data_IF_777017480247
#
_entry.id   IF_777017480247
#
_cell.length_a   1.000
_cell.length_b   1.000
_cell.length_c   1.000
_cell.angle_alpha   90.00
_cell.angle_beta   90.00
_cell.angle_gamma   90.00
#
_symmetry.space_group_name_H-M   'P 1'
#
loop_
_entity.id
_entity.type
_entity.pdbx_description
1 polymer ?
#
# COMPACT_ATOMS: atom_id res chain seq x y z
N UNK A 1 6.68 -16.81 6.34
CA UNK A 1 5.98 -16.24 5.03
C UNK A 1 4.80 -15.14 5.94
N UNK A 2 3.95 -15.69 6.89
CA UNK A 2 2.94 -14.62 7.75
C UNK A 2 3.84 -13.70 8.57
N UNK A 3 4.78 -14.36 9.04
CA UNK A 3 5.23 -14.18 10.89
C UNK A 3 6.71 -13.21 10.75
N UNK A 4 6.91 -12.68 9.08
CA UNK A 4 7.81 -11.41 9.35
C UNK A 4 6.97 -10.49 9.39
N UNK A 5 7.80 -9.55 10.23
CA UNK A 5 7.02 -8.21 11.38
C UNK A 5 7.25 -7.13 9.72
N UNK A 6 6.11 -6.16 10.04
CA UNK A 6 5.40 -5.20 8.51
C UNK A 6 6.84 -4.73 8.36
N UNK A 7 7.55 -4.02 9.57
CA UNK A 7 8.48 -2.83 8.99
C UNK A 7 9.25 -3.58 8.14
N UNK A 8 9.81 -5.06 8.38
CA UNK A 8 10.71 -5.69 7.49
C UNK A 8 10.35 -5.87 6.41
N UNK A 9 8.78 -5.66 5.79
CA UNK A 9 8.19 -5.84 4.52
C UNK A 9 8.46 -4.32 3.89
N UNK A 10 7.51 -2.96 4.50
CA UNK A 10 7.75 -2.18 3.96
C UNK A 10 9.33 -1.58 3.96
N UNK A 11 10.35 -1.82 4.48
CA UNK A 11 12.16 -1.27 4.71
C UNK A 11 11.20 0.20 4.81
N UNK A 12 12.26 1.09 3.71
CA UNK A 12 12.30 1.94 3.26
C UNK A 12 12.05 2.37 2.57
N UNK A 13 10.74 1.80 1.99
CA UNK A 13 9.67 2.03 0.70
C UNK A 13 9.58 3.04 0.61
N UNK A 14 9.45 4.23 -0.27
CA UNK A 14 8.97 5.76 -0.13
C UNK A 14 7.28 5.20 -0.50
N UNK A 15 6.20 6.11 0.19
CA UNK A 15 5.37 6.08 -0.36
C UNK A 15 4.56 7.77 -0.08
N UNK A 16 3.40 7.77 -0.92
CA UNK A 16 2.93 8.75 -1.05
C UNK A 16 1.44 9.39 0.04
N UNK A 17 2.60 10.02 0.77
CA UNK A 17 1.56 11.19 2.11
C UNK A 17 1.28 12.31 1.74
N UNK A 18 -0.58 12.84 1.85
CA UNK A 18 -0.52 14.25 1.12
C UNK A 18 -1.55 15.02 2.11
N UNK A 19 -2.04 15.97 2.18
CA UNK A 19 -3.18 16.63 2.36
C UNK A 19 -4.57 16.48 1.85
N UNK A 20 -5.51 16.44 2.89
CA UNK A 20 -6.97 16.05 1.70
C UNK A 20 -7.16 17.25 0.90
N UNK A 21 -6.62 18.60 0.89
CA UNK A 21 -6.85 19.56 -0.07
C UNK A 21 -6.25 19.37 -1.63
N UNK A 22 -5.31 18.67 -1.89
CA UNK A 22 -4.78 18.47 -2.86
C UNK A 22 -5.94 17.17 -4.35
N UNK A 23 -5.66 18.03 -5.49
CA UNK A 23 -6.52 17.41 -6.23
C UNK A 23 -6.67 15.62 -6.73
N UNK A 24 -7.24 15.57 -6.76
CA UNK A 24 -7.22 13.84 -7.74
C UNK A 24 -5.84 13.32 -8.78
N UNK A 25 -5.83 14.67 -9.21
CA UNK A 25 -4.64 14.92 -10.61
C UNK A 25 -3.07 15.03 -10.10
N UNK A 26 -3.19 16.14 -9.15
CA UNK A 26 -2.24 16.17 -8.34
C UNK A 26 -1.50 14.82 -7.48
N UNK A 27 -2.45 13.99 -6.68
CA UNK A 27 -1.97 12.99 -5.77
C UNK A 27 -1.98 11.81 -6.94
N UNK A 28 -2.48 11.53 -8.02
CA UNK A 28 -2.39 10.46 -9.17
C UNK A 28 -1.04 10.27 -10.44
N UNK A 29 -1.15 11.87 -10.01
CA UNK A 29 0.53 12.09 -10.58
C UNK A 29 1.75 12.10 -9.84
N UNK A 30 1.59 11.95 -8.42
CA UNK A 30 2.72 11.17 -7.62
C UNK A 30 2.43 9.56 -7.23
N UNK A 31 0.99 9.40 -7.48
CA UNK A 31 1.45 7.82 -7.57
C UNK A 31 2.05 7.08 -8.66
N UNK A 32 1.87 7.75 -9.76
CA UNK A 32 2.43 7.11 -11.36
C UNK A 32 3.89 7.68 -10.83
N UNK A 33 4.59 8.24 -10.36
CA UNK A 33 6.05 8.89 -10.56
C UNK A 33 6.63 8.19 -9.71
N UNK A 34 6.06 7.70 -7.95
CA UNK A 34 6.42 6.85 -7.28
C UNK A 34 6.24 5.40 -7.77
N UNK A 35 5.47 4.75 -8.73
CA UNK A 35 5.09 4.03 -8.83
C UNK A 35 3.78 3.11 -8.17
N UNK A 36 3.25 3.52 -6.69
CA UNK A 36 2.70 3.32 -6.31
C UNK A 36 0.92 2.91 -6.44
N UNK A 37 0.26 2.38 -5.62
CA UNK A 37 -1.45 2.40 -6.67
C UNK A 37 -2.15 2.96 -5.23
N UNK A 38 -1.71 3.49 -4.15
CA UNK A 38 -2.46 4.30 -2.83
C UNK A 38 -1.48 5.37 -2.44
N UNK A 39 -2.02 6.55 -2.09
CA UNK A 39 -1.75 7.29 -1.53
C UNK A 39 -2.74 7.47 -0.05
N UNK A 40 -1.59 7.69 1.03
CA UNK A 40 -2.27 8.27 2.72
C UNK A 40 -2.53 9.79 2.59
N UNK A 41 -3.47 10.08 3.24
CA UNK A 41 -4.18 11.25 3.36
C UNK A 41 -4.01 11.63 5.09
N UNK A 42 -3.12 12.61 5.31
CA UNK A 42 -2.85 12.60 6.29
C UNK A 42 -3.28 14.20 7.11
N UNK A 43 -3.67 14.72 7.87
CA UNK A 43 -3.41 16.11 8.85
C UNK A 43 -2.52 16.04 10.00
N UNK A 44 -2.46 17.00 9.77
CA UNK A 44 -1.46 17.19 10.93
C UNK A 44 -0.47 16.31 11.56
N UNK A 45 -0.04 15.64 10.21
CA UNK A 45 0.92 14.21 10.39
C UNK A 45 0.19 12.75 10.74
N UNK A 46 -1.22 13.08 10.96
CA UNK A 46 -2.29 11.68 11.83
C UNK A 46 -2.99 11.47 10.13
N UNK A 47 -3.15 10.21 9.97
CA UNK A 47 -3.80 9.51 9.17
C UNK A 47 -5.11 9.80 9.85
N UNK A 48 -5.97 10.36 8.30
CA UNK A 48 -7.44 10.35 8.54
C UNK A 48 -7.90 9.35 7.05
N UNK A 49 -7.43 9.42 6.04
CA UNK A 49 -7.93 8.72 4.35
C UNK A 49 -6.76 7.99 4.06
N UNK A 50 -7.46 7.35 3.03
CA UNK A 50 -6.65 6.57 1.87
C UNK A 50 -7.59 7.05 0.73
N UNK A 51 -6.72 7.19 -0.25
CA UNK A 51 -7.31 7.02 -1.51
C UNK A 51 -6.27 6.02 -2.68
N UNK A 52 -7.08 5.14 -3.31
CA UNK A 52 -6.51 4.31 -4.10
C UNK A 52 -6.84 4.29 -5.81
N UNK A 53 -6.09 3.91 -6.04
CA UNK A 53 -6.75 3.52 -7.98
C UNK A 53 -8.57 3.17 -8.07
N UNK A 54 -8.60 2.51 -7.07
CA UNK A 54 -10.09 1.85 -6.98
C UNK A 54 -10.78 3.25 -7.45
N UNK A 55 -10.27 3.66 -6.49
CA UNK A 55 -11.00 5.10 -6.29
C UNK A 55 -11.05 6.01 -6.84
N UNK A 56 -10.01 6.45 -8.10
CA UNK A 56 -10.38 7.03 -8.99
C UNK A 56 -10.58 6.81 -9.97
N UNK A 57 -10.70 5.22 -10.26
CA UNK A 57 -11.42 4.71 -11.10
C UNK A 57 -12.94 4.97 -11.39
N UNK A 58 -13.55 4.66 -9.69
CA UNK A 58 -14.97 4.48 -9.50
C UNK A 58 -15.83 5.61 -8.98
N UNK A 59 -14.71 6.29 -8.21
CA UNK A 59 -15.48 7.54 -7.40
C UNK A 59 -15.37 8.71 -8.45
N UNK A 60 -14.10 8.96 -9.08
CA UNK A 60 -13.90 9.89 -9.81
C UNK A 60 -14.34 10.19 -11.57
N UNK A 61 -13.79 9.06 -12.18
CA UNK A 61 -13.71 8.78 -13.41
C UNK A 61 -15.04 8.26 -14.04
N UNK A 62 -15.38 6.95 -13.57
CA UNK A 62 -16.80 6.80 -13.23
C UNK A 62 -18.10 7.57 -13.17
N UNK A 63 -17.96 8.73 -12.30
CA UNK A 63 -18.61 9.32 -11.69
C UNK A 63 -18.83 11.16 -12.16
N UNK A 64 -17.94 10.65 -13.54
CA UNK A 64 -17.43 12.22 -14.82
C UNK A 64 -17.08 13.11 -13.73
N UNK A 65 -16.30 13.25 -12.88
CA UNK A 65 -15.75 14.37 -12.23
C UNK A 65 -14.49 14.67 -12.40
N UNK A 66 -14.38 16.20 -12.71
CA UNK A 66 -13.33 16.71 -13.19
C UNK A 66 -11.94 16.45 -12.40
N UNK A 67 -10.72 15.38 -12.47
CA UNK A 67 -9.64 14.89 -11.40
C UNK A 67 -9.00 16.04 -10.94
N UNK A 68 -9.02 17.60 -12.40
CA UNK A 68 -8.21 18.63 -11.65
C UNK A 68 -8.82 20.04 -11.12
N UNK A 69 -9.93 19.18 -10.35
CA UNK A 69 -10.97 20.77 -9.75
C UNK A 69 -11.71 19.49 -8.52
N UNK A 70 -11.31 18.14 -8.39
CA UNK A 70 -11.97 17.48 -7.05
C UNK A 70 -10.90 17.09 -6.22
N UNK A 71 -11.17 17.28 -5.14
CA UNK A 71 -9.95 17.27 -4.10
C UNK A 71 -10.11 15.79 -3.74
N UNK A 72 -9.09 15.11 -3.09
CA UNK A 72 -8.92 13.53 -2.40
C UNK A 72 -9.88 13.60 -1.53
N UNK A 73 -9.53 14.43 -0.60
CA UNK A 73 -10.85 15.00 0.68
C UNK A 73 -12.17 14.51 0.38
N UNK A 74 -12.82 14.55 -0.69
CA UNK A 74 -14.11 14.64 -1.25
C UNK A 74 -14.14 12.68 -1.94
N UNK A 75 -13.47 12.11 -2.15
CA UNK A 75 -13.19 10.77 -2.55
C UNK A 75 -12.86 10.07 -2.04
N UNK A 76 -11.72 10.15 -1.03
CA UNK A 76 -11.08 9.12 -0.24
C UNK A 76 -11.95 8.20 1.05
N UNK A 77 -11.15 7.29 0.83
CA UNK A 77 -11.76 6.34 2.11
C UNK A 77 -11.37 6.45 3.36
N UNK A 78 -12.26 6.84 4.14
CA UNK A 78 -12.29 8.01 5.35
C UNK A 78 -11.83 6.86 6.25
N UNK A 79 -11.09 6.98 7.54
CA UNK A 79 -10.55 6.62 8.56
C UNK A 79 -10.32 4.33 8.79
N UNK A 80 -9.23 4.91 7.28
CA UNK A 80 -8.82 3.32 7.19
C UNK A 80 -8.36 2.21 8.35
N UNK A 81 -9.04 1.12 8.01
CA UNK A 81 -8.48 0.01 9.09
C UNK A 81 -6.59 -0.08 8.94
N UNK A 82 -5.91 0.39 9.61
CA UNK A 82 -4.58 0.38 10.13
C UNK A 82 -3.72 -0.74 10.62
N UNK A 83 -2.58 -0.54 10.56
CA UNK A 83 -1.51 -2.02 11.12
C UNK A 83 -0.45 -1.37 11.98
N UNK A 84 0.21 -2.07 12.93
CA UNK A 84 1.17 -1.38 13.63
C UNK A 84 2.21 -2.10 12.89
N UNK A 85 3.22 -1.45 12.46
CA UNK A 85 4.71 -2.12 12.10
C UNK A 85 5.15 -3.23 12.60
N UNK A 86 5.24 -3.19 13.80
CA UNK A 86 5.75 -4.40 14.75
C UNK A 86 4.73 -5.98 14.58
N UNK A 87 3.70 -6.02 13.87
CA UNK A 87 2.69 -6.81 13.57
C UNK A 87 3.41 -8.07 12.77
N UNK A 88 3.02 -9.54 12.83
CA UNK A 88 3.00 -9.75 11.72
C UNK A 88 2.46 -9.69 10.31
N UNK A 89 3.27 -9.85 9.43
CA UNK A 89 2.73 -9.59 7.89
C UNK A 89 1.19 -10.35 7.79
N UNK A 90 1.17 -11.66 8.11
CA UNK A 90 0.25 -12.40 8.19
C UNK A 90 -0.94 -11.73 8.93
N UNK A 91 -1.18 -11.25 9.94
CA UNK A 91 -2.55 -9.83 10.15
C UNK A 91 -3.23 -8.80 9.15
N UNK A 92 -2.04 -8.65 8.13
CA UNK A 92 -2.37 -7.42 7.53
C UNK A 92 -2.84 -8.12 6.26
N UNK A 93 -2.75 -9.67 5.87
CA UNK A 93 -3.23 -10.10 4.75
C UNK A 93 -4.30 -10.93 4.76
N UNK A 94 -5.01 -10.89 6.55
CA UNK A 94 -6.08 -11.41 6.91
C UNK A 94 -7.17 -10.13 6.87
N UNK A 95 -6.84 -9.20 7.59
CA UNK A 95 -7.56 -7.51 7.35
C UNK A 95 -7.97 -7.71 5.84
N UNK A 96 -7.20 -7.26 4.59
CA UNK A 96 -7.19 -7.70 3.18
C UNK A 96 -8.39 -8.44 2.58
N UNK A 97 -7.69 -9.82 2.96
CA UNK A 97 -9.03 -10.84 2.94
C UNK A 97 -10.20 -10.82 3.28
N UNK A 98 -10.82 -10.40 4.79
CA UNK A 98 -12.22 -10.16 5.48
C UNK A 98 -12.56 -8.48 4.95
N UNK A 99 -11.44 -7.66 4.76
CA UNK A 99 -11.94 -6.51 4.49
C UNK A 99 -12.43 -6.39 2.97
N UNK A 100 -12.32 -7.00 1.62
CA UNK A 100 -12.17 -6.87 0.56
C UNK A 100 -11.16 -6.00 0.31
N UNK A 101 -10.02 -5.40 0.05
CA UNK A 101 -9.24 -4.34 0.25
C UNK A 101 -7.78 -4.95 0.07
N UNK A 102 -7.26 -4.56 -0.74
CA UNK A 102 -5.23 -5.06 -0.91
C UNK A 102 -4.47 -3.77 -0.37
N UNK A 103 -4.87 -2.77 0.56
CA UNK A 103 -3.62 -1.68 1.03
C UNK A 103 -4.06 -1.85 2.39
N UNK A 104 -3.47 -1.53 3.16
CA UNK A 104 -3.52 -1.17 4.32
C UNK A 104 -2.12 -0.58 4.81
N UNK A 105 -2.61 0.88 5.79
CA UNK A 105 -1.71 1.69 6.27
C UNK A 105 -0.75 1.20 7.32
N UNK A 106 0.40 1.32 7.15
CA UNK A 106 1.10 1.16 8.44
C UNK A 106 1.37 2.38 9.20
N UNK A 107 1.44 2.57 10.73
CA UNK A 107 1.20 3.77 11.00
C UNK A 107 1.85 3.61 12.47
N UNK A 108 2.14 4.80 12.90
CA UNK A 108 2.81 4.40 14.24
C UNK A 108 1.85 4.67 15.55
N UNK A 109 2.25 4.78 16.58
CA UNK A 109 1.18 4.70 17.99
C UNK A 109 0.48 5.77 18.11
N UNK A 110 1.16 6.69 17.76
CA UNK A 110 -0.03 8.19 17.52
C UNK A 110 -0.57 7.88 16.64
N UNK A 111 -0.79 6.75 15.15
CA UNK A 111 -1.53 7.26 13.85
C UNK A 111 -0.71 7.74 12.95
N UNK A 112 0.59 8.29 12.84
CA UNK A 112 1.28 8.62 11.76
C UNK A 112 1.31 7.80 10.85
N UNK A 113 1.42 8.04 9.65
CA UNK A 113 1.75 7.03 8.42
C UNK A 113 3.18 6.55 8.48
N UNK A 114 3.76 5.46 8.21
CA UNK A 114 5.18 4.72 8.18
C UNK A 114 5.30 4.38 6.61
N UNK A 115 3.88 3.78 6.07
CA UNK A 115 3.93 3.19 4.84
C UNK A 115 2.81 2.29 4.57
N UNK A 116 2.82 1.85 3.33
CA UNK A 116 1.78 0.79 2.89
C UNK A 116 2.39 -0.58 2.83
N UNK A 117 1.69 -1.41 3.67
CA UNK A 117 1.62 -2.69 3.07
C UNK A 117 0.54 -3.36 1.65
N UNK A 118 0.64 -4.01 0.92
CA UNK A 118 -0.04 -4.66 -0.45
C UNK A 118 -0.48 -6.21 -0.18
N UNK A 119 -1.12 -6.14 -1.11
CA UNK A 119 -1.38 -8.02 -1.49
C UNK A 119 -0.65 -8.36 -2.57
N UNK A 120 0.15 -7.35 -3.00
CA UNK A 120 1.77 -7.72 -4.06
C UNK A 120 2.84 -7.87 -3.44
N UNK A 121 2.85 -7.31 -2.27
CA UNK A 121 3.99 -7.50 -0.88
C UNK A 121 4.00 -9.07 -0.47
N UNK A 122 2.84 -9.90 -0.60
CA UNK A 122 3.31 -11.13 -0.33
C UNK A 122 3.46 -12.34 -2.02
N UNK A 123 3.10 -11.84 -2.95
CA UNK A 123 3.94 -12.24 -4.02
C UNK A 123 5.40 -11.76 -4.16
N UNK A 124 5.75 -10.64 -3.66
CA UNK A 124 7.08 -10.78 -3.87
C UNK A 124 8.18 -11.49 -3.13
N UNK A 125 7.41 -11.90 -2.17
CA UNK A 125 8.66 -12.77 -0.95
C UNK A 125 8.69 -13.95 -1.58
N UNK A 126 7.34 -14.85 -2.20
CA UNK A 126 7.26 -15.82 -2.47
C UNK A 126 8.06 -16.28 -3.62
N UNK A 127 8.06 -15.05 -4.70
CA UNK A 127 9.17 -14.97 -5.79
C UNK A 127 10.49 -15.31 -5.54
N UNK A 128 11.01 -14.65 -4.38
CA UNK A 128 12.31 -14.58 -3.74
C UNK A 128 12.65 -15.87 -3.55
N UNK A 129 11.68 -16.64 -2.85
CA UNK A 129 11.78 -18.08 -2.34
C UNK A 129 11.88 -18.73 -3.04
N UNK A 130 10.87 -18.51 -4.04
CA UNK A 130 11.27 -19.54 -5.75
C UNK A 130 12.54 -19.41 -6.31
N UNK A 131 13.23 -18.11 -6.67
CA UNK A 131 14.40 -18.00 -7.04
C UNK A 131 15.39 -18.75 -6.16
N UNK A 132 15.62 -18.67 -4.94
CA UNK A 132 16.37 -19.28 -4.23
C UNK A 132 16.34 -20.93 -4.37
N UNK A 133 14.54 -21.21 -4.42
CA UNK A 133 14.82 -23.00 -5.00
C UNK A 133 15.35 -23.04 -6.08
N UNK A 134 15.52 -22.31 -7.52
CA UNK A 134 15.80 -22.56 -8.42
C UNK A 134 17.61 -22.09 -8.92
N UNK A 135 17.79 -21.67 -8.14
CA UNK A 135 19.29 -21.84 -8.40
C UNK A 135 20.12 -23.04 -7.14
N UNK A 136 19.16 -23.37 -6.07
CA UNK A 136 19.86 -24.57 -5.38
C UNK A 136 19.39 -25.98 -6.52
N UNK A 137 18.64 -25.44 -7.32
CA UNK A 137 18.88 -27.01 -8.46
C UNK A 137 19.99 -27.16 -9.46
N UNK A 138 20.01 -25.89 -9.78
CA UNK A 138 21.58 -25.26 -10.74
C UNK A 138 22.54 -25.81 -10.59
N UNK A 139 22.62 -25.50 -8.77
CA UNK A 139 23.99 -26.16 -8.55
C UNK A 139 24.04 -27.75 -8.38
N UNK A 140 23.27 -28.91 -8.11
CA UNK A 140 22.60 -30.00 -7.87
C UNK A 140 23.32 -30.35 -9.68
N UNK A 141 23.14 -29.71 -10.64
CA UNK A 141 22.42 -30.41 -11.69
C UNK A 141 24.67 -30.08 -12.59
N UNK A 142 25.60 -29.21 -11.79
CA UNK A 142 26.68 -29.27 -11.86
C UNK A 142 27.57 -30.20 -11.43
N UNK A 143 27.36 -30.79 -9.96
CA UNK A 143 28.03 -32.21 -9.48
C UNK A 143 27.89 -33.48 -10.37
N UNK A 144 26.72 -33.84 -10.68
CA UNK A 144 26.49 -34.81 -11.65
C UNK A 144 26.98 -34.89 -13.28
#
# INVERSE_FOLDING_TARGET
MPSRAIYQVIEERPFVCVPSHMTVQEVTRRMAALHESAALISEHGVLVGIFTERDATFRVLAAGLDPARTTVGEVLTHHPQSIRDDKPFGHALHMMYEGGFRHVPVVTRDNRPLGVVTARDALGIDAISLGEELVRREEITVIL
#
